data_IF_680907375920
#
_entry.id   IF_680907375920
#
_cell.length_a   1.000
_cell.length_b   1.000
_cell.length_c   1.000
_cell.angle_alpha   90.00
_cell.angle_beta   90.00
_cell.angle_gamma   90.00
#
_symmetry.space_group_name_H-M   'P 1'
#
loop_
_entity.id
_entity.type
_entity.pdbx_description
1 polymer ?
#
# COMPACT_ATOMS: atom_id res chain seq x y z
N UNK A 1 -21.19 -0.72 -19.45
CA UNK A 1 -20.51 1.14 -19.70
C UNK A 1 -20.14 1.42 -17.99
N UNK A 2 -20.94 0.96 -17.42
CA UNK A 2 -20.46 1.08 -16.03
C UNK A 2 -18.96 0.47 -15.31
N UNK A 3 -18.71 -0.69 -15.59
CA UNK A 3 -17.48 -1.37 -15.56
C UNK A 3 -16.33 -0.83 -15.68
N UNK A 4 -16.06 0.21 -16.62
CA UNK A 4 -15.18 0.47 -17.51
C UNK A 4 -15.06 1.63 -16.86
N UNK A 5 -15.54 2.79 -15.98
CA UNK A 5 -15.37 3.62 -15.51
C UNK A 5 -14.55 3.61 -13.81
N UNK A 6 -15.18 2.44 -13.48
CA UNK A 6 -14.52 1.68 -11.93
C UNK A 6 -13.19 1.29 -11.96
N UNK A 7 -12.87 0.19 -13.35
CA UNK A 7 -11.83 -0.12 -13.48
C UNK A 7 -10.80 1.17 -13.71
N UNK A 8 -11.02 1.87 -14.50
CA UNK A 8 -10.48 3.36 -14.73
C UNK A 8 -9.82 3.82 -13.49
N UNK A 9 -10.98 4.39 -12.30
CA UNK A 9 -10.73 5.45 -11.41
C UNK A 9 -9.44 4.00 -10.55
N UNK A 10 -9.90 2.63 -10.63
CA UNK A 10 -8.69 1.86 -9.98
C UNK A 10 -7.25 2.13 -10.46
N UNK A 11 -7.46 1.68 -11.88
CA UNK A 11 -6.19 2.08 -12.85
C UNK A 11 -5.40 3.39 -12.55
N UNK A 12 -5.80 4.37 -12.16
CA UNK A 12 -5.84 6.19 -12.02
C UNK A 12 -4.81 5.98 -10.59
N UNK A 13 -5.76 5.56 -9.09
CA UNK A 13 -4.88 5.48 -8.16
C UNK A 13 -3.77 4.50 -8.44
N UNK A 14 -3.54 3.46 -8.92
CA UNK A 14 -2.67 2.57 -8.97
C UNK A 14 -1.21 3.05 -9.58
N UNK A 15 -2.24 4.51 -10.82
CA UNK A 15 -0.78 4.99 -11.39
C UNK A 15 -0.06 6.07 -10.72
N UNK A 16 -1.14 6.46 -10.02
CA UNK A 16 -0.70 7.66 -8.77
C UNK A 16 0.38 7.32 -7.63
N UNK A 17 0.14 6.11 -7.10
CA UNK A 17 0.85 5.14 -6.38
C UNK A 17 2.05 4.85 -6.77
N UNK A 18 1.92 4.65 -8.41
CA UNK A 18 3.57 3.85 -9.17
C UNK A 18 4.46 5.46 -9.05
N UNK A 19 3.54 6.75 -10.07
CA UNK A 19 4.33 7.46 -10.52
C UNK A 19 5.11 8.82 -9.26
N UNK A 20 3.66 8.87 -9.00
CA UNK A 20 3.76 10.16 -7.84
C UNK A 20 3.40 9.64 -6.38
N UNK A 21 3.69 8.51 -6.04
CA UNK A 21 3.34 7.94 -4.33
C UNK A 21 4.76 8.25 -3.95
N UNK A 22 4.92 9.04 -2.60
CA UNK A 22 6.19 9.35 -1.74
C UNK A 22 5.80 8.58 -0.51
N UNK A 23 7.32 8.40 0.33
CA UNK A 23 6.89 7.53 1.32
C UNK A 23 7.42 8.97 1.94
N UNK A 24 6.27 9.21 3.15
CA UNK A 24 6.51 10.50 4.01
C UNK A 24 7.19 9.99 5.07
N UNK A 25 8.06 11.75 5.50
CA UNK A 25 9.08 11.14 6.57
C UNK A 25 8.89 10.29 7.88
N UNK A 26 9.77 9.30 7.97
CA UNK A 26 9.37 8.18 9.23
C UNK A 26 10.01 8.20 10.57
N UNK A 27 9.17 8.03 11.79
CA UNK A 27 9.87 7.66 12.48
C UNK A 27 9.96 6.36 13.27
N UNK A 28 11.28 5.81 13.13
CA UNK A 28 11.68 4.39 13.24
C UNK A 28 10.98 4.12 14.50
N UNK A 29 10.09 2.68 14.27
CA UNK A 29 9.91 2.05 15.54
C UNK A 29 10.93 0.75 15.73
N UNK A 30 11.69 1.09 17.02
CA UNK A 30 12.71 0.05 17.80
C UNK A 30 12.28 -1.01 18.13
N UNK A 31 11.33 -2.14 17.21
CA UNK A 31 10.67 -3.11 17.76
C UNK A 31 10.41 -4.14 16.53
N UNK A 32 11.61 -5.04 16.53
CA UNK A 32 11.50 -6.03 15.59
C UNK A 32 10.86 -6.00 14.13
N UNK A 33 12.21 -5.41 13.14
CA UNK A 33 12.34 -5.32 12.15
C UNK A 33 11.90 -6.96 11.59
N UNK A 34 10.09 -6.93 11.51
CA UNK A 34 9.63 -7.82 10.09
C UNK A 34 10.41 -7.66 8.40
N UNK A 35 10.84 -8.55 8.22
CA UNK A 35 11.23 -8.90 6.91
C UNK A 35 10.10 -9.23 5.65
N UNK A 36 9.41 -8.10 5.01
CA UNK A 36 8.53 -8.42 4.48
C UNK A 36 8.64 -9.47 3.40
N UNK A 37 10.61 -9.96 2.61
CA UNK A 37 10.46 -10.64 2.09
C UNK A 37 10.34 -12.15 2.35
N UNK A 38 10.65 -12.55 3.83
CA UNK A 38 10.26 -13.79 4.10
C UNK A 38 8.59 -13.91 4.73
N UNK A 39 7.68 -13.39 3.90
CA UNK A 39 6.32 -13.47 4.34
C UNK A 39 5.89 -15.06 3.73
N UNK A 40 5.70 -15.97 4.51
CA UNK A 40 5.06 -16.93 3.54
C UNK A 40 3.86 -16.81 3.46
N UNK A 41 3.05 -15.69 4.79
CA UNK A 41 1.38 -15.29 4.41
C UNK A 41 0.92 -14.49 4.38
N UNK A 42 0.10 -14.24 4.45
CA UNK A 42 -0.49 -12.55 4.63
C UNK A 42 0.17 -12.08 5.95
N UNK A 43 0.54 -10.85 6.28
CA UNK A 43 0.80 -10.15 6.95
C UNK A 43 -0.85 -8.68 7.53
N UNK A 44 -1.91 -8.90 8.63
CA UNK A 44 -2.68 -8.22 9.13
C UNK A 44 -2.03 -7.10 9.95
N UNK A 45 -1.92 -6.33 9.77
CA UNK A 45 -1.24 -5.05 10.71
C UNK A 45 -2.41 -4.64 11.13
N UNK A 46 -3.12 -5.03 12.73
CA UNK A 46 -4.46 -4.47 13.60
C UNK A 46 -3.94 -3.54 14.56
N UNK A 47 -4.77 -2.62 15.18
CA UNK A 47 -5.04 -1.92 16.37
C UNK A 47 -5.91 -0.62 16.22
N UNK A 48 -5.87 0.55 16.83
CA UNK A 48 -6.92 1.42 17.25
C UNK A 48 -6.42 2.45 15.63
N UNK A 49 -7.43 3.11 15.73
CA UNK A 49 -7.25 4.61 14.92
C UNK A 49 -6.09 5.26 15.26
N UNK A 50 -5.44 5.85 14.51
CA UNK A 50 -4.18 6.58 14.38
C UNK A 50 -2.98 5.70 15.04
N UNK A 51 -3.00 4.87 15.47
CA UNK A 51 -1.97 3.38 15.75
C UNK A 51 -0.83 4.02 14.78
N UNK A 52 -0.68 4.66 14.37
CA UNK A 52 0.24 4.53 12.68
C UNK A 52 0.40 3.26 11.99
N UNK A 53 -1.02 2.57 12.00
CA UNK A 53 -0.64 1.52 10.97
C UNK A 53 -0.32 1.78 9.33
N UNK A 54 -0.80 2.63 8.96
CA UNK A 54 -0.57 3.27 7.80
C UNK A 54 0.77 3.47 7.40
N UNK A 55 1.66 3.94 8.66
CA UNK A 55 3.24 4.60 8.49
C UNK A 55 3.67 2.91 8.54
N UNK A 56 3.50 2.48 9.63
CA UNK A 56 4.33 0.98 9.80
C UNK A 56 4.30 0.01 8.45
N UNK A 57 2.97 0.66 7.44
CA UNK A 57 2.80 -0.33 5.65
C UNK A 57 4.47 0.67 5.50
N UNK A 58 4.41 2.03 5.42
CA UNK A 58 5.44 2.29 4.60
C UNK A 58 6.74 2.25 5.25
N UNK A 59 7.20 1.73 6.00
CA UNK A 59 8.14 1.62 6.85
C UNK A 59 8.46 0.06 6.05
N UNK A 60 7.34 -1.15 6.17
CA UNK A 60 7.57 -2.15 5.42
C UNK A 60 8.10 -2.11 3.95
N UNK A 61 7.62 -0.98 3.25
CA UNK A 61 8.19 -0.27 2.19
C UNK A 61 9.32 -0.02 1.74
N UNK A 62 9.86 0.84 2.44
CA UNK A 62 10.93 1.56 2.96
C UNK A 62 12.10 0.16 3.09
N UNK A 63 11.37 -0.24 3.88
CA UNK A 63 13.09 -1.62 4.14
C UNK A 63 12.59 -2.58 2.59
N UNK A 64 11.68 -2.61 2.17
CA UNK A 64 12.23 -3.58 1.05
C UNK A 64 12.92 -2.61 -0.39
N UNK A 65 12.81 -1.67 0.03
CA UNK A 65 13.33 -1.22 -1.19
C UNK A 65 14.87 0.33 -1.09
N UNK A 66 15.10 -0.26 0.54
CA UNK A 66 16.27 -0.20 0.91
C UNK A 66 16.90 -1.52 0.94
N UNK A 67 16.64 -2.56 1.27
CA UNK A 67 17.03 -3.59 0.39
C UNK A 67 17.76 -4.03 -0.78
N UNK A 68 17.84 -3.14 -1.76
CA UNK A 68 17.98 -3.16 -2.54
C UNK A 68 17.67 -4.06 -4.04
N UNK A 69 16.74 -5.22 -3.66
CA UNK A 69 16.43 -6.18 -4.28
C UNK A 69 14.51 -5.57 -5.06
N UNK A 70 14.20 -4.65 -4.57
CA UNK A 70 13.22 -4.28 -4.98
C UNK A 70 12.83 -2.66 -5.36
N UNK A 71 11.92 -2.75 -6.56
CA UNK A 71 11.70 -1.67 -7.00
C UNK A 71 10.31 -0.49 -6.13
N UNK A 72 10.52 0.33 -6.71
CA UNK A 72 8.86 1.25 -6.51
C UNK A 72 7.63 0.21 -7.19
N UNK A 73 7.94 0.10 -8.74
CA UNK A 73 7.08 -0.50 -9.45
C UNK A 73 6.82 -2.27 -9.21
N UNK A 74 7.71 -2.72 -8.07
CA UNK A 74 7.77 -4.06 -7.58
C UNK A 74 6.23 -3.82 -6.14
N UNK A 75 6.11 -2.86 -5.93
CA UNK A 75 5.28 -2.93 -5.01
C UNK A 75 3.56 -2.32 -5.10
N UNK A 76 2.83 -2.95 -5.19
CA UNK A 76 1.27 -2.37 -5.54
C UNK A 76 0.96 -1.89 -3.91
N UNK A 77 0.50 -0.57 -3.30
CA UNK A 77 -0.06 -0.05 -2.60
C UNK A 77 -1.21 0.81 -3.02
N UNK A 78 -2.65 0.57 -2.30
CA UNK A 78 -4.02 0.92 -2.35
C UNK A 78 -4.68 1.25 -1.33
N UNK A 79 -4.45 2.52 -0.87
CA UNK A 79 -5.31 2.92 0.02
C UNK A 79 -7.20 3.13 -0.19
N UNK A 80 -7.63 1.90 0.04
CA UNK A 80 -9.04 1.93 0.25
C UNK A 80 -9.76 2.71 0.55
N UNK A 81 -9.71 3.57 1.30
CA UNK A 81 -10.32 4.70 2.12
C UNK A 81 -10.27 5.90 0.93
N UNK A 82 -9.87 5.81 -0.16
CA UNK A 82 -9.57 6.94 -0.98
C UNK A 82 -11.34 7.24 -1.80
N UNK A 83 -11.79 8.23 -1.64
CA UNK A 83 -13.27 8.19 -1.66
C UNK A 83 -13.75 7.80 -3.20
N UNK A 84 -12.44 8.00 -4.04
CA UNK A 84 -12.57 7.38 -5.26
C UNK A 84 -13.63 5.89 -5.74
N UNK A 85 -13.12 5.12 -4.40
CA UNK A 85 -12.73 4.14 -4.42
C UNK A 85 -14.08 3.34 -3.92
N UNK A 86 -15.07 4.34 -3.47
CA UNK A 86 -16.20 4.14 -2.66
C UNK A 86 -17.31 2.69 -3.46
N UNK A 87 -17.59 1.70 -2.66
CA UNK A 87 -18.55 1.21 -2.85
C UNK A 87 -17.91 -0.03 -4.44
N UNK A 88 -16.49 0.48 -4.72
CA UNK A 88 -15.55 -0.57 -5.17
C UNK A 88 -16.00 -2.17 -4.72
N UNK A 89 -16.27 -3.09 -5.82
CA UNK A 89 -16.44 -4.52 -5.32
C UNK A 89 -15.96 -5.71 -6.20
N UNK A 90 -15.60 -6.70 -5.93
CA UNK A 90 -14.78 -7.94 -6.79
C UNK A 90 -15.56 -7.76 -8.43
N UNK A 91 -17.22 -7.97 -8.50
CA UNK A 91 -17.26 -7.39 -10.15
C UNK A 91 -17.17 -6.11 -10.19
N UNK A 92 -16.26 -5.16 -10.29
CA UNK A 92 -15.96 -4.26 -10.78
C UNK A 92 -14.65 -4.42 -11.48
N UNK A 93 -14.03 -5.63 -11.37
CA UNK A 93 -12.67 -6.09 -12.04
C UNK A 93 -12.88 -6.80 -13.14
#
# INVERSE_FOLDING_TARGET
>A
MVNNIRKDVLLTVVAEWLEEGEIPPLVSRNRHTMNPENLEHILAVVGPRRAGKTYFMYQLIQSLLQGGRHKKEDILFIDFEDYRLGGFTGDDM
#
